data_IF_806206970675
#
_entry.id   IF_806206970675
#
_cell.length_a   1.000
_cell.length_b   1.000
_cell.length_c   1.000
_cell.angle_alpha   90.00
_cell.angle_beta   90.00
_cell.angle_gamma   90.00
#
_symmetry.space_group_name_H-M   'P 1'
#
loop_
_entity.id
_entity.type
_entity.pdbx_description
1 polymer ?
#
# COMPACT_ATOMS: atom_id res chain seq x y z
N UNK A 1 8.62 -29.38 -5.89
CA UNK A 1 8.78 -28.53 -6.77
C UNK A 1 7.97 -28.78 -7.99
N UNK A 2 7.35 -27.56 -8.96
CA UNK A 2 6.69 -27.72 -10.21
C UNK A 2 7.48 -26.68 -10.84
N UNK A 3 7.62 -27.27 -12.10
CA UNK A 3 7.78 -26.28 -12.97
C UNK A 3 7.42 -25.88 -14.79
N UNK A 4 7.16 -24.37 -14.85
CA UNK A 4 5.83 -24.15 -15.72
C UNK A 4 6.80 -23.04 -16.96
N UNK A 5 5.82 -23.06 -17.56
CA UNK A 5 6.63 -22.22 -18.93
C UNK A 5 5.26 -21.15 -19.58
N UNK A 6 6.04 -20.18 -19.71
CA UNK A 6 5.14 -18.57 -20.10
C UNK A 6 4.60 -18.96 -21.48
N UNK A 7 3.41 -18.35 -21.95
CA UNK A 7 3.12 -18.39 -22.99
C UNK A 7 3.83 -16.59 -23.27
N UNK A 8 3.47 -16.25 -24.95
CA UNK A 8 3.80 -15.78 -25.56
C UNK A 8 3.81 -14.26 -25.40
N UNK A 9 2.78 -13.76 -24.48
CA UNK A 9 2.95 -12.52 -23.66
C UNK A 9 2.96 -12.48 -22.22
N UNK A 10 3.94 -13.53 -21.86
CA UNK A 10 4.53 -13.12 -20.77
C UNK A 10 3.95 -14.04 -19.20
N UNK A 11 2.76 -14.79 -19.95
CA UNK A 11 1.89 -15.64 -18.99
C UNK A 11 2.18 -16.59 -18.11
N UNK A 12 2.15 -17.23 -17.31
CA UNK A 12 2.06 -18.64 -17.05
C UNK A 12 0.66 -19.33 -16.42
N UNK A 13 0.28 -20.57 -17.29
CA UNK A 13 -0.53 -21.08 -17.00
C UNK A 13 -0.92 -21.09 -14.56
N UNK A 14 -2.12 -20.90 -14.68
CA UNK A 14 -2.75 -21.20 -12.85
C UNK A 14 -2.17 -22.85 -12.76
N UNK A 15 -1.51 -22.89 -11.28
CA UNK A 15 -1.05 -23.61 -10.60
C UNK A 15 -1.79 -23.66 -9.21
N UNK A 16 -2.53 -25.08 -8.95
CA UNK A 16 -2.97 -25.71 -7.80
C UNK A 16 -1.66 -25.85 -7.22
N UNK A 17 -1.79 -24.98 -6.01
CA UNK A 17 -0.70 -25.19 -4.43
C UNK A 17 -1.57 -25.47 -3.45
N UNK A 18 -1.43 -26.12 -2.42
CA UNK A 18 -1.75 -26.68 -1.08
C UNK A 18 -1.57 -25.35 0.01
N UNK A 19 -2.70 -25.21 0.89
CA UNK A 19 -3.06 -24.04 1.54
C UNK A 19 -3.18 -24.82 2.59
N UNK A 20 -3.29 -24.18 4.33
CA UNK A 20 -3.81 -23.74 5.01
C UNK A 20 -5.31 -23.67 5.18
N UNK A 21 -6.36 -24.54 5.97
CA UNK A 21 -7.78 -24.07 6.07
C UNK A 21 -8.07 -23.02 6.06
N UNK A 22 -8.93 -22.56 5.04
CA UNK A 22 -9.55 -20.53 5.25
C UNK A 22 -9.64 -20.30 6.83
N UNK A 23 -10.01 -21.47 7.62
CA UNK A 23 -10.84 -20.54 9.00
C UNK A 23 -9.77 -20.27 9.84
N UNK A 24 -8.20 -20.93 9.71
CA UNK A 24 -6.74 -20.27 10.34
C UNK A 24 -6.99 -18.87 10.04
N UNK A 25 -7.45 -18.16 8.56
CA UNK A 25 -7.57 -16.76 8.19
C UNK A 25 -8.59 -16.03 8.64
N UNK A 26 -9.96 -16.12 9.38
CA UNK A 26 -11.28 -15.83 9.68
C UNK A 26 -11.47 -15.93 10.87
N UNK A 27 -9.88 -16.76 11.89
CA UNK A 27 -10.39 -16.61 13.52
C UNK A 27 -9.55 -15.52 13.82
N UNK A 28 -9.81 -14.30 14.56
CA UNK A 28 -8.83 -13.61 14.93
C UNK A 28 -8.12 -14.06 16.34
N UNK A 29 -8.43 -15.13 17.56
CA UNK A 29 -8.03 -15.82 18.14
C UNK A 29 -6.73 -16.92 17.70
N UNK A 30 -6.62 -16.96 16.40
CA UNK A 30 -5.70 -17.84 15.71
C UNK A 30 -4.37 -17.19 15.98
N UNK A 31 -2.79 -18.15 16.80
CA UNK A 31 -1.93 -17.43 17.16
C UNK A 31 -0.61 -18.47 16.93
N UNK A 32 -1.41 -19.96 16.36
CA UNK A 32 -1.08 -21.14 16.63
C UNK A 32 -0.09 -21.52 14.81
N UNK A 33 -1.19 -21.80 14.04
CA UNK A 33 -0.86 -21.66 12.56
C UNK A 33 -1.44 -21.08 11.74
N UNK A 34 0.06 -20.91 11.00
CA UNK A 34 -0.24 -19.63 10.26
C UNK A 34 -1.47 -19.87 9.28
N UNK A 35 -2.07 -18.95 8.63
CA UNK A 35 -3.02 -19.13 7.86
C UNK A 35 -2.87 -19.61 6.37
N UNK A 36 -1.83 -19.89 6.36
CA UNK A 36 -1.48 -19.82 4.46
C UNK A 36 0.16 -20.58 4.56
N UNK A 37 0.00 -21.13 3.46
CA UNK A 37 1.52 -21.86 3.13
C UNK A 37 2.99 -21.02 2.57
N UNK A 38 3.91 -21.15 2.43
CA UNK A 38 4.90 -20.59 2.05
C UNK A 38 5.53 -21.43 1.20
N UNK A 39 5.84 -20.42 -0.21
CA UNK A 39 6.92 -20.56 -1.16
C UNK A 39 8.28 -20.08 -1.57
N UNK A 40 8.85 -20.96 -2.32
CA UNK A 40 9.60 -20.19 -3.22
C UNK A 40 9.60 -19.76 -4.66
N UNK A 41 9.41 -19.08 -5.22
CA UNK A 41 9.60 -18.57 -6.95
C UNK A 41 10.65 -18.32 -7.39
N UNK A 42 10.83 -19.25 -7.90
CA UNK A 42 12.65 -18.77 -9.49
C UNK A 42 11.89 -19.00 -10.60
N UNK A 43 12.22 -17.81 -10.98
CA UNK A 43 11.56 -17.51 -12.63
C UNK A 43 13.60 -17.50 -13.46
N UNK A 44 12.97 -17.79 -14.77
CA UNK A 44 14.64 -17.82 -15.20
C UNK A 44 14.45 -17.37 -16.89
N UNK A 45 14.59 -16.47 -17.53
CA UNK A 45 14.73 -16.04 -18.64
C UNK A 45 16.04 -15.38 -19.47
N UNK A 46 16.20 -16.28 -20.48
CA UNK A 46 17.95 -16.46 -21.66
C UNK A 46 17.76 -14.81 -22.12
N UNK A 47 19.29 -14.08 -21.00
CA UNK A 47 19.52 -13.03 -21.18
C UNK A 47 19.30 -12.00 -20.33
N UNK A 48 18.43 -12.46 -19.61
CA UNK A 48 18.24 -11.93 -18.13
C UNK A 48 18.50 -12.67 -16.98
N UNK A 49 18.89 -11.61 -15.66
CA UNK A 49 19.01 -11.71 -14.66
C UNK A 49 17.92 -13.29 -13.34
N UNK A 50 18.24 -14.23 -13.07
CA UNK A 50 17.29 -15.03 -12.74
C UNK A 50 16.46 -13.99 -11.58
N UNK A 51 15.29 -13.97 -11.33
CA UNK A 51 14.61 -13.52 -9.90
C UNK A 51 14.63 -14.33 -9.48
N UNK A 52 14.92 -14.40 -7.79
CA UNK A 52 13.81 -15.56 -7.19
C UNK A 52 13.31 -14.40 -6.00
N UNK A 53 11.96 -15.20 -5.54
CA UNK A 53 11.44 -14.84 -4.73
C UNK A 53 10.97 -15.83 -3.38
N UNK A 54 11.76 -15.06 -1.78
CA UNK A 54 11.19 -16.16 -0.98
C UNK A 54 10.03 -15.78 -0.09
N UNK A 55 9.95 -16.29 0.50
CA UNK A 55 8.40 -16.33 1.61
C UNK A 55 6.37 -16.04 0.89
N UNK A 56 6.59 -16.40 -0.87
CA UNK A 56 5.62 -16.29 -1.25
C UNK A 56 4.34 -16.94 -0.54
N UNK A 57 3.66 -16.18 0.26
CA UNK A 57 2.34 -16.49 1.05
C UNK A 57 1.26 -16.75 -0.19
N UNK A 58 0.72 -17.74 -0.11
CA UNK A 58 -0.53 -18.56 -0.57
C UNK A 58 -1.99 -19.11 0.20
N UNK A 59 -2.87 -18.29 -0.06
CA UNK A 59 -4.22 -18.84 1.21
C UNK A 59 -5.01 -19.13 0.55
N UNK A 60 -5.99 -20.27 1.42
CA UNK A 60 -6.97 -21.31 0.62
C UNK A 60 -8.08 -20.02 -0.38
N UNK A 61 -8.21 -21.12 -1.64
CA UNK A 61 -9.43 -20.09 -2.14
C UNK A 61 -8.92 -19.09 -2.50
N UNK A 62 -7.93 -18.39 -2.35
CA UNK A 62 -7.24 -17.44 -2.94
C UNK A 62 -5.92 -17.08 -4.18
N UNK A 63 -6.33 -16.96 -5.57
CA UNK A 63 -4.93 -16.60 -6.63
C UNK A 63 -3.93 -15.39 -6.51
N UNK A 64 -2.44 -16.26 -5.68
CA UNK A 64 -1.77 -15.24 -5.34
C UNK A 64 -0.87 -14.83 -7.36
N UNK A 65 -0.25 -13.66 -7.21
CA UNK A 65 -0.12 -13.25 -8.22
C UNK A 65 1.28 -12.43 -7.92
N UNK A 66 2.09 -12.89 -9.33
CA UNK A 66 3.37 -12.85 -9.37
C UNK A 66 3.75 -11.52 -10.33
N UNK A 67 4.03 -10.32 -10.02
CA UNK A 67 4.16 -9.28 -11.56
C UNK A 67 6.17 -9.42 -11.27
N UNK A 68 6.52 -10.14 -12.20
CA UNK A 68 8.14 -10.17 -12.30
C UNK A 68 8.42 -9.23 -13.47
N UNK A 69 9.72 -8.18 -13.03
CA UNK A 69 10.50 -7.20 -13.94
C UNK A 69 11.71 -7.91 -13.91
N UNK A 70 11.98 -8.47 -15.53
CA UNK A 70 13.26 -8.93 -15.82
C UNK A 70 13.98 -7.74 -16.30
N UNK A 71 15.50 -8.12 -15.54
CA UNK A 71 16.95 -7.01 -16.07
C UNK A 71 17.53 -7.60 -16.73
N UNK A 72 18.03 -7.06 -17.80
CA UNK A 72 19.35 -8.02 -18.58
C UNK A 72 20.59 -8.35 -18.02
N UNK A 73 20.78 -9.15 -18.66
CA UNK A 73 22.13 -10.23 -17.27
C UNK A 73 23.31 -9.49 -18.30
N UNK A 74 23.79 -8.28 -18.35
CA UNK A 74 24.97 -7.55 -18.22
C UNK A 74 26.24 -8.27 -17.44
N UNK A 75 27.56 -8.48 -18.08
CA UNK A 75 28.49 -9.59 -17.27
C UNK A 75 29.11 -8.74 -16.67
N UNK A 76 28.45 -7.45 -15.78
CA UNK A 76 29.57 -6.92 -14.66
C UNK A 76 28.23 -6.25 -13.70
N UNK A 77 26.98 -6.82 -13.80
CA UNK A 77 25.57 -6.36 -12.69
C UNK A 77 26.54 -7.84 -11.66
N UNK A 78 26.23 -7.55 -10.27
CA UNK A 78 26.29 -8.21 -9.54
C UNK A 78 25.51 -9.30 -9.34
N UNK A 79 25.26 -10.23 -8.63
CA UNK A 79 24.18 -11.64 -8.80
C UNK A 79 23.07 -10.92 -7.93
N UNK A 80 22.03 -10.97 -8.07
CA UNK A 80 20.80 -10.15 -7.58
C UNK A 80 20.31 -11.15 -6.61
N UNK A 81 20.26 -10.72 -5.10
CA UNK A 81 20.07 -11.39 -3.79
C UNK A 81 18.55 -11.80 -3.72
N UNK A 82 18.04 -12.86 -3.04
CA UNK A 82 16.43 -13.31 -3.26
C UNK A 82 15.46 -11.81 -2.64
N UNK A 83 14.53 -11.59 -3.29
CA UNK A 83 13.52 -10.60 -2.85
C UNK A 83 12.66 -11.19 -1.77
N UNK A 84 13.04 -11.38 -0.14
CA UNK A 84 12.36 -11.89 0.61
C UNK A 84 10.81 -11.81 1.24
N UNK A 85 9.67 -12.21 0.85
CA UNK A 85 8.83 -12.07 1.72
C UNK A 85 8.44 -12.14 2.75
N UNK A 86 8.64 -10.79 4.21
CA UNK A 86 8.37 -11.54 5.42
C UNK A 86 6.95 -12.25 5.96
N UNK A 87 7.06 -12.75 7.08
CA UNK A 87 5.81 -13.27 7.79
C UNK A 87 4.69 -11.47 7.58
N UNK A 88 3.41 -12.06 7.51
CA UNK A 88 2.44 -11.19 7.44
C UNK A 88 2.25 -10.57 8.98
N UNK A 89 2.26 -9.37 8.90
CA UNK A 89 1.85 -8.50 10.46
C UNK A 89 0.89 -9.16 10.78
N UNK A 90 -0.81 -9.31 10.59
CA UNK A 90 -1.20 -10.20 11.39
C UNK A 90 -1.05 -11.18 11.93
N UNK A 91 0.25 -11.76 11.74
CA UNK A 91 0.52 -13.38 12.37
C UNK A 91 1.79 -13.07 13.49
N UNK A 92 2.78 -12.60 12.47
CA UNK A 92 3.76 -12.05 13.13
C UNK A 92 3.54 -11.18 14.77
N UNK A 93 2.72 -10.15 14.89
CA UNK A 93 2.40 -8.96 15.94
C UNK A 93 2.68 -7.54 15.42
N UNK A 94 3.05 -7.05 13.95
CA UNK A 94 3.32 -5.86 14.43
C UNK A 94 2.45 -5.26 12.69
N UNK A 95 0.72 -5.37 13.29
CA UNK A 95 0.14 -4.82 12.20
C UNK A 95 -0.70 -3.41 12.37
N UNK A 96 -0.10 -2.59 11.64
CA UNK A 96 -1.25 -1.60 11.34
C UNK A 96 -0.28 -0.20 11.03
N UNK A 97 -1.17 0.90 10.99
CA UNK A 97 -0.41 1.97 10.54
C UNK A 97 -0.08 3.05 11.47
N UNK A 98 0.33 4.32 11.13
CA UNK A 98 1.46 5.06 12.32
C UNK A 98 0.08 6.42 12.72
N UNK A 99 0.49 6.41 13.84
CA UNK A 99 -0.57 7.46 14.47
C UNK A 99 -0.91 8.87 13.71
N UNK A 100 -2.00 9.46 13.67
CA UNK A 100 -2.35 10.92 13.03
C UNK A 100 -1.27 11.59 13.49
N UNK A 101 -1.12 12.53 12.74
CA UNK A 101 -0.28 13.60 12.44
C UNK A 101 -0.47 14.64 13.54
N UNK A 102 -0.18 14.65 14.84
CA UNK A 102 0.22 15.41 15.99
C UNK A 102 0.24 16.79 15.49
N UNK A 103 -0.57 18.09 15.52
CA UNK A 103 -1.01 19.04 14.82
C UNK A 103 -0.88 19.53 13.46
N UNK A 104 -1.79 20.65 12.76
CA UNK A 104 -0.94 21.45 11.88
C UNK A 104 0.46 21.37 11.67
N UNK A 105 1.24 21.04 11.13
CA UNK A 105 2.60 21.73 10.73
C UNK A 105 2.29 23.06 10.13
N UNK A 106 2.82 24.12 10.57
CA UNK A 106 2.59 25.45 10.63
C UNK A 106 3.00 25.34 8.82
N UNK A 107 3.72 24.59 8.44
CA UNK A 107 4.63 25.01 7.40
C UNK A 107 3.88 24.09 6.43
N UNK A 108 3.09 23.20 6.73
CA UNK A 108 2.40 21.80 5.86
C UNK A 108 2.07 22.52 4.88
N UNK A 109 2.32 22.79 3.55
CA UNK A 109 1.87 23.25 1.97
C UNK A 109 1.03 21.90 1.84
N UNK A 110 -0.49 22.89 1.82
CA UNK A 110 -1.50 21.70 1.24
C UNK A 110 -1.60 21.67 -0.35
N UNK A 111 -2.09 20.56 -1.16
CA UNK A 111 -2.47 21.07 -2.39
C UNK A 111 -3.74 21.73 -2.57
N UNK A 112 -4.04 22.39 -3.49
CA UNK A 112 -5.54 22.86 -3.63
C UNK A 112 -6.24 22.47 -4.47
N UNK A 113 -6.06 20.83 -4.68
CA UNK A 113 -7.20 20.15 -5.16
C UNK A 113 -6.64 18.59 -5.31
N UNK A 114 -7.62 17.87 -4.68
CA UNK A 114 -7.26 16.38 -4.08
C UNK A 114 -6.77 15.33 -5.65
N UNK A 115 -5.26 15.30 -5.75
CA UNK A 115 -4.94 14.89 -7.02
C UNK A 115 -5.02 13.15 -6.34
N UNK A 116 -5.85 11.97 -7.36
CA UNK A 116 -4.83 11.09 -7.04
C UNK A 116 -3.71 10.69 -7.68
N UNK A 117 -2.28 10.19 -7.20
CA UNK A 117 -1.56 9.88 -8.00
C UNK A 117 -0.88 8.82 -8.95
N UNK A 118 -0.45 9.15 -10.08
CA UNK A 118 0.11 8.45 -11.16
C UNK A 118 0.93 7.33 -10.69
N UNK A 119 2.13 7.76 -9.89
CA UNK A 119 2.96 7.13 -9.30
C UNK A 119 3.39 7.64 -7.52
N UNK A 120 3.57 6.97 -6.86
CA UNK A 120 4.01 7.39 -5.68
C UNK A 120 5.74 6.45 -5.42
N UNK A 121 6.06 7.70 -4.38
CA UNK A 121 7.66 7.36 -4.10
C UNK A 121 7.76 6.86 -2.69
N UNK A 122 7.83 5.43 -2.00
CA UNK A 122 7.87 4.70 -0.81
C UNK A 122 9.24 4.51 -0.77
N UNK A 123 9.84 5.42 0.71
CA UNK A 123 10.61 5.05 1.45
C UNK A 123 10.94 3.69 1.91
N UNK A 124 12.02 2.96 2.16
CA UNK A 124 12.30 1.23 2.66
C UNK A 124 12.80 1.45 4.07
N UNK A 125 12.20 2.19 4.83
CA UNK A 125 12.92 2.22 6.24
C UNK A 125 11.70 3.59 6.83
N UNK A 126 11.83 3.44 8.25
CA UNK A 126 11.58 4.65 9.26
C UNK A 126 12.04 6.15 8.70
N UNK A 127 11.00 7.62 8.59
CA UNK A 127 12.19 8.15 7.95
C UNK A 127 13.51 8.37 8.92
N UNK A 128 14.29 9.49 8.23
CA UNK A 128 15.82 9.65 8.27
C UNK A 128 16.62 8.62 8.49
N UNK A 129 16.39 7.24 8.12
CA UNK A 129 16.98 6.08 7.99
C UNK A 129 17.83 6.04 6.84
N UNK A 130 18.82 5.58 6.48
CA UNK A 130 19.44 5.22 4.69
C UNK A 130 18.91 4.17 4.53
N UNK A 131 17.96 4.40 3.28
CA UNK A 131 17.37 3.32 2.76
C UNK A 131 16.64 3.52 1.70
N UNK A 132 16.46 2.78 0.42
CA UNK A 132 16.44 3.18 -0.89
C UNK A 132 15.08 3.47 -0.56
N UNK A 133 14.71 4.69 -1.60
CA UNK A 133 13.62 5.14 -2.09
C UNK A 133 12.75 4.11 -3.66
N UNK A 134 11.75 3.47 -3.30
CA UNK A 134 11.21 3.25 -5.17
C UNK A 134 9.83 3.62 -5.50
N UNK A 135 9.65 3.87 -6.54
CA UNK A 135 8.72 5.01 -6.99
C UNK A 135 8.10 3.94 -8.31
N UNK A 136 6.52 3.32 -7.81
CA UNK A 136 5.86 2.37 -8.27
C UNK A 136 4.71 3.24 -8.71
N UNK A 137 3.69 2.69 -9.33
CA UNK A 137 1.84 2.91 -9.47
C UNK A 137 1.44 3.50 -8.91
N UNK A 138 0.15 4.17 -8.13
CA UNK A 138 -0.57 4.17 -7.40
C UNK A 138 -1.32 2.62 -6.47
N UNK A 139 -1.59 2.33 -7.72
CA UNK A 139 -2.27 0.96 -7.89
C UNK A 139 -1.51 -0.31 -7.50
N UNK A 140 -0.18 -0.73 -7.69
CA UNK A 140 0.24 -1.09 -7.43
C UNK A 140 0.44 -1.03 -5.93
N UNK A 141 0.93 -0.07 -5.65
CA UNK A 141 1.20 0.45 -4.24
C UNK A 141 0.42 -0.17 -3.09
N UNK A 142 -1.04 0.26 -3.69
CA UNK A 142 -2.13 0.17 -3.03
C UNK A 142 -2.38 -1.13 -2.50
N UNK A 143 -2.38 -2.04 -3.79
CA UNK A 143 -2.75 -3.69 -3.72
C UNK A 143 -1.44 -4.48 -3.15
N UNK A 144 -0.08 -4.01 -2.96
CA UNK A 144 0.46 -3.81 -2.47
C UNK A 144 0.67 -4.25 -0.73
N UNK A 145 -0.09 -3.17 -0.48
CA UNK A 145 -0.45 -2.55 1.13
C UNK A 145 -1.42 -3.85 1.33
N UNK A 146 -2.34 -3.68 0.24
CA UNK A 146 -3.71 -4.48 1.20
C UNK A 146 -3.52 -5.71 1.30
N UNK A 147 -1.92 -6.67 0.12
CA UNK A 147 -1.70 -8.05 0.32
C UNK A 147 -1.09 -7.90 1.63
N UNK A 148 -0.32 -7.08 2.64
CA UNK A 148 0.48 -6.57 3.23
C UNK A 148 -0.09 -6.48 4.84
N UNK A 149 -1.24 -5.89 4.78
CA UNK A 149 -1.73 -5.23 5.93
C UNK A 149 -3.36 -6.45 6.58
N UNK A 150 -3.86 -7.00 5.59
CA UNK A 150 -5.05 -7.73 5.36
C UNK A 150 -5.27 -8.60 4.36
N UNK A 151 -5.73 -9.98 5.30
CA UNK A 151 -5.88 -11.42 4.62
C UNK A 151 -6.65 -11.78 3.28
N UNK A 152 -6.33 -12.03 2.58
CA UNK A 152 -7.43 -11.86 0.92
C UNK A 152 -8.41 -12.79 0.87
N UNK A 153 -8.60 -13.63 2.02
CA UNK A 153 -10.08 -14.22 2.69
C UNK A 153 -10.87 -13.76 2.91
N UNK A 154 -10.54 -12.50 3.59
CA UNK A 154 -11.78 -11.58 4.39
C UNK A 154 -12.85 -11.34 3.80
N UNK A 155 -14.31 -11.25 4.38
CA UNK A 155 -15.45 -10.36 3.69
C UNK A 155 -15.14 -9.50 2.76
N UNK A 156 -15.90 -9.03 1.62
CA UNK A 156 -15.71 -8.36 1.03
C UNK A 156 -15.90 -6.95 1.13
N UNK A 157 -16.06 -6.67 1.93
CA UNK A 157 -17.41 -5.33 2.67
C UNK A 157 -15.62 -5.05 3.42
N UNK A 158 -15.51 -5.42 4.35
CA UNK A 158 -14.05 -5.59 5.12
C UNK A 158 -12.99 -5.07 4.28
N UNK A 159 -12.52 -6.12 3.13
CA UNK A 159 -11.12 -5.67 2.45
C UNK A 159 -11.69 -4.01 1.68
N UNK A 160 -12.79 -3.79 1.14
CA UNK A 160 -12.95 -2.78 0.50
C UNK A 160 -12.90 -1.30 1.52
N UNK A 161 -13.27 -1.54 3.02
CA UNK A 161 -13.31 -1.04 3.89
C UNK A 161 -11.90 -0.75 4.31
N UNK A 162 -10.98 -1.53 4.16
CA UNK A 162 -9.58 -2.00 4.47
C UNK A 162 -8.62 -0.79 3.63
N UNK A 163 -8.80 -1.37 2.22
CA UNK A 163 -8.45 -0.71 1.05
C UNK A 163 -8.58 1.13 0.84
N UNK A 164 -10.19 1.19 0.95
CA UNK A 164 -10.70 2.86 1.36
C UNK A 164 -9.93 3.85 2.33
N UNK A 165 -9.28 2.99 3.81
CA UNK A 165 -8.37 3.62 4.30
C UNK A 165 -7.17 3.80 4.44
N UNK A 166 -6.55 2.60 3.40
CA UNK A 166 -5.15 2.53 2.65
C UNK A 166 -5.12 3.84 1.96
N UNK A 167 -5.83 4.30 1.44
CA UNK A 167 -6.13 4.88 -0.01
C UNK A 167 -6.08 6.53 0.35
N UNK A 168 -6.71 6.94 1.69
CA UNK A 168 -7.50 7.18 1.96
C UNK A 168 -6.13 8.74 2.90
N UNK A 169 -5.46 7.78 3.74
CA UNK A 169 -4.67 7.68 4.36
C UNK A 169 -3.33 8.31 3.19
N UNK A 170 -3.19 7.75 2.53
CA UNK A 170 -1.70 7.60 1.73
C UNK A 170 -2.13 8.68 1.02
N UNK A 171 -3.47 9.26 0.56
CA UNK A 171 -3.62 10.59 -0.28
C UNK A 171 -3.33 11.77 0.65
N UNK A 172 -3.77 11.90 2.05
CA UNK A 172 -3.59 12.68 2.87
C UNK A 172 -2.06 13.00 3.46
N UNK A 173 -1.29 11.61 3.19
CA UNK A 173 0.44 11.74 2.92
C UNK A 173 0.81 12.97 1.73
N UNK A 174 0.23 12.89 0.74
CA UNK A 174 0.50 13.61 -0.47
C UNK A 174 -0.49 15.19 -0.63
N UNK A 175 -1.46 15.15 -0.37
CA UNK A 175 -2.22 16.65 -0.08
C UNK A 175 -1.33 17.45 1.24
N UNK A 176 -0.81 16.64 2.18
CA UNK A 176 -0.75 17.56 3.25
C UNK A 176 1.19 17.68 2.88
N UNK A 177 1.72 17.27 1.82
CA UNK A 177 3.19 17.47 1.38
C UNK A 177 3.88 16.50 3.02
N UNK A 178 3.79 16.34 3.07
CA UNK A 178 4.12 15.13 4.57
C UNK A 178 5.12 15.40 4.84
N UNK A 179 5.57 14.60 4.09
CA UNK A 179 7.24 14.25 3.83
C UNK A 179 7.72 15.49 2.63
N UNK A 180 7.40 15.64 1.36
CA UNK A 180 8.75 16.59 1.17
C UNK A 180 8.40 17.79 1.89
N UNK A 181 7.41 18.77 2.13
CA UNK A 181 7.66 19.88 3.27
C UNK A 181 8.65 19.59 4.52
N UNK A 182 8.81 18.74 4.83
CA UNK A 182 9.99 18.35 5.82
C UNK A 182 11.30 18.09 5.08
N UNK A 183 11.56 18.35 3.98
CA UNK A 183 12.95 18.33 2.79
C UNK A 183 12.64 16.41 2.31
N UNK A 184 12.05 15.88 2.87
CA UNK A 184 12.50 14.38 2.27
C UNK A 184 11.54 14.03 0.94
N UNK A 185 12.91 13.23 -0.12
CA UNK A 185 12.59 13.24 -1.32
C UNK A 185 11.69 11.86 -1.41
N UNK A 186 10.59 11.58 -0.55
CA UNK A 186 9.88 10.54 -0.68
C UNK A 186 8.31 11.25 -0.36
N UNK A 187 7.31 10.36 -0.77
CA UNK A 187 5.83 10.56 -0.71
C UNK A 187 5.15 9.89 1.17
N UNK A 188 6.10 8.75 1.15
CA UNK A 188 5.30 7.83 2.14
C UNK A 188 6.53 6.83 2.63
N UNK A 189 6.39 6.26 3.69
CA UNK A 189 7.86 4.95 4.16
C UNK A 189 6.63 4.15 3.78
N UNK A 190 7.22 2.48 4.20
CA UNK A 190 7.22 1.09 4.26
C UNK A 190 6.67 0.48 5.40
N UNK A 191 6.77 1.54 6.41
CA UNK A 191 7.28 1.26 8.19
C UNK A 191 5.17 1.38 8.74
N UNK A 192 5.01 0.03 9.13
CA UNK A 192 3.69 0.15 9.62
C UNK A 192 3.39 1.42 10.32
N UNK A 193 4.17 1.08 11.54
CA UNK A 193 4.00 1.93 12.88
C UNK A 193 4.52 3.52 12.78
N UNK A 194 4.68 3.78 11.40
CA UNK A 194 4.73 5.07 10.92
C UNK A 194 3.75 5.68 9.78
N UNK A 195 3.44 4.78 8.68
CA UNK A 195 2.56 4.61 7.37
C UNK A 195 1.58 3.60 7.35
N UNK A 196 2.47 2.67 6.61
CA UNK A 196 1.55 1.35 6.09
C UNK A 196 2.21 0.47 6.09
N UNK A 197 2.32 -0.84 5.87
CA UNK A 197 2.98 -2.05 5.77
C UNK A 197 3.32 -2.17 4.04
N UNK A 198 4.17 -1.80 3.55
CA UNK A 198 4.81 -2.21 1.95
C UNK A 198 6.17 -3.32 2.10
N UNK A 199 6.23 -4.18 1.17
CA UNK A 199 7.12 -4.87 0.82
C UNK A 199 7.42 -4.73 -0.66
N UNK A 200 8.55 -4.58 -0.94
CA UNK A 200 9.29 -4.15 -2.30
C UNK A 200 9.05 -6.04 -2.73
N UNK A 201 8.70 -5.85 -3.97
CA UNK A 201 8.63 -7.09 -5.03
C UNK A 201 7.87 -8.26 -4.78
N UNK A 202 7.04 -7.83 -3.62
CA UNK A 202 6.08 -9.24 -2.84
C UNK A 202 4.73 -9.34 -4.16
N UNK A 203 4.45 -10.91 -3.78
CA UNK A 203 3.21 -11.11 -4.55
C UNK A 203 2.27 -10.28 -4.24
N UNK A 204 0.97 -10.29 -4.74
CA UNK A 204 -0.17 -9.77 -4.41
C UNK A 204 -1.50 -10.76 -5.01
N UNK A 205 -2.70 -10.63 -4.35
CA UNK A 205 -3.80 -11.16 -4.54
C UNK A 205 -4.40 -11.04 -5.29
N UNK A 206 -5.50 -11.52 -6.40
CA UNK A 206 -5.77 -11.22 -7.29
C UNK A 206 -7.16 -10.19 -7.10
N UNK A 207 -7.88 -10.47 -5.69
CA UNK A 207 -8.87 -10.04 -5.05
C UNK A 207 -8.22 -8.61 -4.73
N UNK A 208 -7.23 -8.66 -4.11
CA UNK A 208 -6.68 -6.83 -3.53
C UNK A 208 -6.48 -6.50 -4.91
N UNK A 209 -5.88 -7.07 -5.84
CA UNK A 209 -5.99 -6.34 -7.27
C UNK A 209 -6.87 -5.75 -8.03
N UNK A 210 -8.22 -6.81 -7.63
CA UNK A 210 -9.65 -5.84 -8.69
C UNK A 210 -10.31 -4.83 -7.94
N UNK A 211 -9.85 -4.81 -6.40
CA UNK A 211 -10.51 -4.44 -5.32
C UNK A 211 -9.98 -2.91 -5.12
N UNK A 212 -8.32 -3.41 -5.53
CA UNK A 212 -7.96 -1.85 -6.11
C UNK A 212 -8.22 -1.39 -7.15
N UNK A 213 -8.00 -1.55 -8.39
CA UNK A 213 -8.58 -1.51 -9.49
C UNK A 213 -10.33 -0.35 -9.74
N UNK A 214 -11.02 -0.90 -8.61
CA UNK A 214 -11.90 -0.54 -8.91
C UNK A 214 -12.32 0.83 -7.87
N UNK A 215 -11.37 0.97 -6.69
CA UNK A 215 -11.59 1.59 -5.42
C UNK A 215 -10.47 3.02 -5.49
N UNK A 216 -9.19 2.93 -6.10
CA UNK A 216 -8.29 3.87 -5.88
C UNK A 216 -8.57 4.97 -6.05
N UNK A 217 -9.24 5.38 -6.83
CA UNK A 217 -10.18 6.41 -7.37
C UNK A 217 -10.75 7.41 -6.31
N UNK A 218 -10.79 6.96 -5.19
CA UNK A 218 -12.45 6.77 -4.58
C UNK A 218 -11.61 6.74 -2.61
N UNK A 219 -11.77 7.81 -1.80
CA UNK A 219 -11.23 7.93 -0.26
C UNK A 219 -12.28 8.42 0.51
N UNK A 220 -11.43 8.41 1.52
CA UNK A 220 -12.92 8.73 2.59
C UNK A 220 -12.30 9.93 2.98
N UNK A 221 -13.70 10.96 3.34
CA UNK A 221 -13.80 12.34 3.99
C UNK A 221 -14.35 12.35 4.51
N UNK A 222 -14.27 13.90 5.45
CA UNK A 222 -15.95 13.85 6.40
C UNK A 222 -16.36 15.38 5.91
N UNK A 223 -17.91 15.62 5.97
CA UNK A 223 -18.65 16.26 5.63
C UNK A 223 -18.51 17.80 6.33
N UNK A 224 -17.76 18.40 5.30
CA UNK A 224 -17.34 20.11 5.42
C UNK A 224 -15.89 20.02 5.41
N UNK A 225 -15.22 18.78 5.10
CA UNK A 225 -13.30 18.67 5.49
C UNK A 225 -13.40 18.83 3.90
N UNK A 226 -12.17 19.54 2.85
CA UNK A 226 -11.85 19.30 2.12
C UNK A 226 -10.57 17.99 1.91
N UNK A 227 -9.71 17.93 2.54
CA UNK A 227 -8.72 17.20 2.96
C UNK A 227 -8.81 15.34 2.75
N UNK A 228 -8.38 14.63 2.15
CA UNK A 228 -8.79 13.06 2.15
C UNK A 228 -8.29 12.80 3.44
N UNK A 229 -9.35 12.31 4.81
CA UNK A 229 -9.02 12.26 6.15
C UNK A 229 -7.94 11.19 6.58
N UNK A 230 -7.51 11.28 6.99
CA UNK A 230 -6.30 10.46 7.93
C UNK A 230 -6.87 9.45 8.64
N UNK A 231 -7.18 8.35 8.18
CA UNK A 231 -7.70 7.02 8.51
C UNK A 231 -6.83 6.43 8.96
N UNK A 232 -6.34 6.57 10.29
CA UNK A 232 -5.54 5.75 11.28
C UNK A 232 -5.98 3.98 11.38
N UNK A 233 -5.25 3.18 11.39
CA UNK A 233 -5.84 1.79 11.88
C UNK A 233 -4.79 1.07 12.08
N UNK A 234 -5.34 -0.03 13.20
CA UNK A 234 -4.10 -0.94 13.39
C UNK A 234 -4.80 -2.66 13.27
N UNK A 235 -4.29 -3.75 13.85
CA UNK A 235 -4.73 -4.96 13.81
C UNK A 235 -5.74 -5.23 14.61
N UNK A 236 -5.87 -4.81 15.98
CA UNK A 236 -6.84 -4.11 16.77
C UNK A 236 -6.76 -5.52 17.67
N UNK A 237 -5.87 -6.59 17.63
CA UNK A 237 -5.99 -7.59 18.36
C UNK A 237 -3.97 -7.75 19.18
N UNK A 238 -3.61 -7.25 18.24
CA UNK A 238 -1.79 -7.11 19.09
C UNK A 238 -1.41 -5.64 19.44
N UNK A 239 -2.06 -4.63 18.50
CA UNK A 239 -2.05 -3.28 18.74
C UNK A 239 -2.91 -2.29 18.81
N UNK A 240 -3.41 -1.34 19.41
CA UNK A 240 -4.25 -0.51 19.92
C UNK A 240 -4.49 1.08 19.38
N UNK A 241 -4.98 1.45 18.38
CA UNK A 241 -5.03 2.53 17.71
C UNK A 241 -6.48 3.29 17.89
N UNK A 242 -6.38 4.39 18.56
CA UNK A 242 -7.94 5.24 18.27
C UNK A 242 -8.49 4.92 17.07
N UNK A 243 -8.30 4.37 15.95
CA UNK A 243 -8.58 4.54 14.62
C UNK A 243 -9.49 2.98 14.04
N UNK A 244 -9.15 2.53 13.48
CA UNK A 244 -10.31 1.33 12.03
C UNK A 244 -9.14 0.17 13.06
N UNK A 245 -10.19 -1.03 13.96
CA UNK A 245 -9.30 -2.41 14.09
C UNK A 245 -9.81 -2.95 12.63
N UNK A 246 -8.37 -3.83 11.87
CA UNK A 246 -8.85 -4.75 10.97
C UNK A 246 -9.36 -5.68 10.80
N UNK A 247 -9.20 -6.42 11.94
CA UNK A 247 -10.20 -7.75 12.20
C UNK A 247 -11.45 -7.23 12.70
N UNK A 248 -11.59 -6.44 13.54
CA UNK A 248 -13.04 -5.96 13.73
C UNK A 248 -13.75 -5.49 12.30
N UNK A 249 -13.41 -4.78 11.31
CA UNK A 249 -14.23 -5.06 10.08
C UNK A 249 -14.44 -6.70 9.42
N UNK A 250 -13.92 -6.98 9.93
CA UNK A 250 -14.28 -9.21 9.50
C UNK A 250 -15.47 -9.36 10.00
N UNK A 251 -15.55 -8.60 11.55
CA UNK A 251 -16.90 -8.91 12.16
C UNK A 251 -17.88 -7.83 11.82
N UNK A 252 -17.54 -6.34 11.68
CA UNK A 252 -18.80 -5.58 10.81
C UNK A 252 -19.81 -6.13 9.57
N UNK A 253 -18.37 -6.47 8.74
CA UNK A 253 -18.69 -7.28 7.43
C UNK A 253 -19.38 -9.08 7.36
N UNK A 254 -19.47 -9.29 8.84
CA UNK A 254 -20.04 -10.66 8.84
C UNK A 254 -21.44 -10.40 9.56
N UNK A 255 -21.69 -9.12 10.44
CA UNK A 255 -23.15 -8.19 10.39
C UNK A 255 -24.02 -7.91 9.15
N UNK A 256 -23.15 -8.10 7.95
CA UNK A 256 -23.94 -7.67 6.63
C UNK A 256 -22.92 -6.15 6.46
N UNK A 257 -22.47 -5.34 6.83
CA UNK A 257 -22.33 -4.13 6.70
C UNK A 257 -21.42 -3.68 5.64
N UNK A 258 -22.00 -2.81 5.11
CA UNK A 258 -21.32 -1.81 3.93
C UNK A 258 -20.18 -1.47 4.14
N UNK A 259 -18.77 -1.45 3.37
CA UNK A 259 -17.84 -0.79 3.83
C UNK A 259 -17.98 0.72 4.40
N UNK A 260 -19.00 1.44 3.45
CA UNK A 260 -19.15 2.55 4.31
C UNK A 260 -19.93 3.01 6.01
N UNK A 261 -20.51 1.61 5.59
CA UNK A 261 -21.35 2.05 7.71
C UNK A 261 -20.00 1.45 8.18
N UNK A 262 -18.70 0.39 8.24
CA UNK A 262 -18.02 -0.02 8.64
C UNK A 262 -17.14 1.18 9.09
N UNK A 263 -16.60 2.20 8.12
CA UNK A 263 -15.77 3.30 8.24
C UNK A 263 -16.33 4.07 8.54
N UNK A 264 -17.71 4.39 8.61
CA UNK A 264 -18.50 5.36 9.61
C UNK A 264 -18.68 4.84 11.23
N UNK A 265 -18.71 3.57 11.28
CA UNK A 265 -18.22 2.58 12.73
C UNK A 265 -17.05 3.34 13.35
N UNK A 266 -15.96 3.51 13.07
CA UNK A 266 -14.55 3.90 13.38
C UNK A 266 -14.38 5.15 13.31
N UNK A 267 -15.26 5.63 12.16
CA UNK A 267 -14.10 7.17 11.91
C UNK A 267 -14.91 8.06 11.96
N UNK A 268 -16.61 7.82 12.67
CA UNK A 268 -17.92 8.91 12.70
C UNK A 268 -18.76 8.85 11.47
N UNK A 269 -20.30 9.18 11.95
CA UNK A 269 -21.19 9.74 10.93
C UNK A 269 -21.02 10.51 10.07
N UNK A 270 -19.79 11.34 10.48
CA UNK A 270 -19.69 12.44 9.32
C UNK A 270 -18.99 11.88 7.86
N UNK A 271 -18.03 11.09 7.97
CA UNK A 271 -17.46 9.91 6.90
C UNK A 271 -18.34 9.87 5.72
N UNK A 272 -17.72 9.97 4.57
CA UNK A 272 -18.48 9.67 3.03
C UNK A 272 -17.52 9.24 2.11
N UNK A 273 -17.80 9.14 1.87
CA UNK A 273 -16.50 8.27 0.15
C UNK A 273 -16.79 9.54 -1.12
N UNK A 274 -15.44 10.15 -1.36
CA UNK A 274 -15.37 10.86 -2.76
C UNK A 274 -14.26 10.48 -3.47
N UNK A 275 -15.28 10.18 -4.75
CA UNK A 275 -14.63 9.54 -5.68
C UNK A 275 -14.04 10.66 -6.76
N UNK A 276 -12.54 10.53 -7.34
CA UNK A 276 -12.22 12.28 -8.16
C UNK A 276 -11.65 11.65 -9.40
N UNK A 277 -11.97 11.80 -10.57
CA UNK A 277 -11.15 11.76 -11.65
C UNK A 277 -9.39 12.77 -11.84
N UNK A 278 -9.06 13.38 -10.77
CA UNK A 278 -8.15 14.10 -10.72
C UNK A 278 -6.76 13.16 -11.13
N UNK A 279 -6.39 12.68 -11.87
CA UNK A 279 -5.28 11.43 -12.07
C UNK A 279 -4.42 11.52 -12.20
N UNK A 280 -2.92 12.75 -11.78
CA UNK A 280 -1.88 13.55 -11.87
C UNK A 280 -0.52 12.83 -11.77
N UNK A 281 0.01 13.68 -11.70
CA UNK A 281 1.41 13.60 -11.10
C UNK A 281 1.17 14.64 -9.61
N UNK A 282 2.04 14.05 -8.63
CA UNK A 282 1.96 14.63 -7.56
C UNK A 282 2.39 16.09 -7.95
N UNK A 283 1.43 17.17 -7.65
CA UNK A 283 2.24 18.62 -7.42
C UNK A 283 3.10 18.88 -6.56
N UNK A 284 4.17 19.90 -6.86
CA UNK A 284 4.95 19.98 -5.61
C UNK A 284 5.56 21.55 -5.56
N UNK A 285 4.98 22.05 -4.47
CA UNK A 285 5.36 23.72 -3.81
C UNK A 285 6.16 24.00 -4.04
N UNK A 286 6.49 26.12 -4.05
CA UNK A 286 6.98 26.74 -4.86
C UNK A 286 8.05 27.38 -4.32
N UNK A 287 9.22 26.37 -3.88
CA UNK A 287 9.19 26.18 -2.24
C UNK A 287 9.78 26.67 -1.17
N UNK A 288 10.08 27.49 -0.51
CA UNK A 288 10.39 28.21 0.32
C UNK A 288 11.71 29.26 0.38
N UNK A 289 12.57 29.13 0.18
CA UNK A 289 13.87 30.02 -0.81
C UNK A 289 13.52 31.69 -1.34
N UNK A 290 13.44 32.26 -0.74
CA UNK A 290 13.10 33.93 -1.69
C UNK A 290 13.81 33.89 -3.06
N UNK A 291 12.88 33.91 -4.04
CA UNK A 291 13.77 33.50 -5.43
C UNK A 291 14.14 35.09 -5.43
N UNK A 292 14.98 35.54 -6.11
CA UNK A 292 16.13 36.86 -6.57
C UNK A 292 15.90 36.32 -7.98
N UNK A 293 16.26 37.80 -8.02
CA UNK A 293 16.13 38.05 -9.84
C UNK A 293 17.34 37.50 -10.60
N UNK A 294 17.17 36.69 -11.50
CA UNK A 294 18.37 35.49 -11.62
C UNK A 294 18.48 34.26 -11.26
N UNK A 295 17.48 34.24 -10.52
CA UNK A 295 17.44 32.48 -9.73
C UNK A 295 16.93 31.44 -11.02
N UNK A 296 17.33 30.40 -10.85
CA UNK A 296 17.03 28.97 -12.15
C UNK A 296 17.01 27.82 -11.42
N UNK A 297 16.55 26.53 -12.27
CA UNK A 297 16.09 25.49 -11.51
C UNK A 297 14.65 25.39 -11.00
N UNK A 298 14.27 23.93 -10.48
CA UNK A 298 12.33 23.44 -10.80
C UNK A 298 11.96 24.15 -9.48
N UNK A 299 12.65 24.73 -8.81
CA UNK A 299 11.43 25.82 -7.96
C UNK A 299 10.89 27.01 -9.18
N UNK A 300 11.52 27.21 -10.13
CA UNK A 300 10.85 28.27 -11.39
C UNK A 300 9.54 28.57 -11.96
N UNK A 301 10.28 26.98 -12.24
CA UNK A 301 9.38 26.21 -12.95
C UNK A 301 7.55 26.24 -12.36
N UNK A 302 7.40 26.51 -11.38
CA UNK A 302 6.78 26.09 -10.35
C UNK A 302 5.33 27.51 -10.59
N UNK A 303 5.90 28.69 -10.69
CA UNK A 303 5.38 29.60 -10.82
C UNK A 303 5.34 29.78 -12.43
N UNK A 304 5.70 29.41 -13.12
CA UNK A 304 5.27 29.83 -14.79
C UNK A 304 4.30 29.17 -14.97
N UNK A 305 3.33 28.79 -14.87
CA UNK A 305 1.90 28.21 -15.22
C UNK A 305 1.08 29.41 -14.73
N UNK A 306 0.68 29.83 -15.83
CA UNK A 306 -0.84 30.68 -15.85
C UNK A 306 -1.38 30.63 -17.26
#
# INVERSE_FOLDING_TARGET
MARLTTNDVGSAPELVLTAPDEAYSLDEANTTVRPYAVYQLRAEMTGFQTIELEGVQVFAGQQTVARLQFLPAARTLPEVEPETIPEHPLFAGDGGSGPAPIGRCADARVLSEVVVPKKITVHLARPAVSAANVTVSFQDYIANVASSEVYPTWPEQALRANILAQISLALNRIWTEWYPSRGYSFNITNSPGVDQAYVRGRTVFAVMERLTAELFNTYVRRTGDTEPYYTEYCDGKSVTCPGMKQWGTVDRAKEGKSALEILRYYYGSRVQLVTTNNIASIPQSYPGSPLRRGSTGTAVNVLTKT
#
